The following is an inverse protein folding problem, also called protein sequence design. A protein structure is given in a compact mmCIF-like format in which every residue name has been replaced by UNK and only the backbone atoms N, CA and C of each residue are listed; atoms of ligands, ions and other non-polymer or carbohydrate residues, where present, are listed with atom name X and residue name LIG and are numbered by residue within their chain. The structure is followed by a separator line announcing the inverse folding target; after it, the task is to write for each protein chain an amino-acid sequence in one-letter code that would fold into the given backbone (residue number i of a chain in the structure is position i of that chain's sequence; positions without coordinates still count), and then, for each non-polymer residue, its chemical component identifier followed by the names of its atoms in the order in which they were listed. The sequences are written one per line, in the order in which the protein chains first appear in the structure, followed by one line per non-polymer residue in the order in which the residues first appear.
data_IF_925342497117
#
_entry.id   IF_925342497117
#
_cell.length_a   1.000
_cell.length_b   1.000
_cell.length_c   1.000
_cell.angle_alpha   90.00
_cell.angle_beta   90.00
_cell.angle_gamma   90.00
#
_symmetry.space_group_name_H-M   'P 1'
#
loop_
_entity.id
_entity.type
_entity.pdbx_description
1 polymer ?
#
# COMPACT_ATOMS: atom_id res chain seq x y z
N UNK A 1 15.89 -0.68 -4.26
CA UNK A 1 15.19 -1.42 -3.30
C UNK A 1 16.38 -2.68 -2.23
N UNK A 2 16.98 -2.13 -1.89
CA UNK A 2 17.89 -2.86 -0.86
C UNK A 2 16.92 -3.28 0.43
N UNK A 3 16.34 -2.55 0.96
CA UNK A 3 15.40 -2.13 2.30
C UNK A 3 14.49 -3.08 2.03
N UNK A 4 13.38 -3.82 1.04
CA UNK A 4 12.98 -4.76 0.98
C UNK A 4 13.81 -5.81 0.64
N UNK A 5 14.70 -6.03 -0.18
CA UNK A 5 15.28 -7.62 0.22
C UNK A 5 16.44 -7.72 1.44
N UNK A 6 16.31 -6.71 2.15
CA UNK A 6 17.18 -7.03 3.58
C UNK A 6 15.58 -7.36 3.96
N UNK A 7 14.64 -7.00 4.08
CA UNK A 7 13.63 -7.44 4.93
C UNK A 7 13.20 -8.86 4.61
N UNK A 8 13.57 -9.75 2.99
CA UNK A 8 13.18 -10.94 2.69
C UNK A 8 14.68 -11.58 3.51
N UNK A 9 15.78 -11.38 3.57
CA UNK A 9 16.67 -11.91 3.72
C UNK A 9 16.73 -11.91 4.83
N UNK A 10 16.19 -11.06 5.96
CA UNK A 10 16.10 -11.21 7.59
C UNK A 10 15.17 -12.20 7.61
N UNK A 11 14.12 -12.46 7.31
CA UNK A 11 12.94 -13.11 7.44
C UNK A 11 13.69 -14.81 7.08
N UNK A 12 14.06 -14.59 6.00
CA UNK A 12 14.82 -16.04 5.85
C UNK A 12 15.81 -17.10 6.63
N UNK A 13 16.46 -15.80 7.40
CA UNK A 13 17.86 -15.86 8.80
C UNK A 13 16.88 -16.21 9.80
N UNK A 14 16.04 -15.41 10.23
CA UNK A 14 15.65 -14.94 11.68
C UNK A 14 13.78 -15.01 11.85
N UNK A 15 13.50 -15.58 11.09
CA UNK A 15 11.94 -16.19 11.18
C UNK A 15 12.01 -17.23 11.48
N UNK A 16 10.44 -17.23 12.72
CA UNK A 16 10.17 -18.08 13.44
C UNK A 16 8.68 -19.28 12.63
N UNK A 17 8.94 -19.80 12.54
CA UNK A 17 7.66 -21.17 11.98
C UNK A 17 6.19 -20.78 12.67
N UNK A 18 5.84 -20.47 12.07
CA UNK A 18 4.07 -20.23 12.25
C UNK A 18 3.08 -20.63 11.31
N UNK A 19 2.08 -21.30 12.51
CA UNK A 19 0.55 -21.72 11.79
C UNK A 19 0.04 -20.66 11.29
N UNK A 20 -0.99 -20.20 10.13
CA UNK A 20 -1.86 -19.41 9.86
C UNK A 20 -3.03 -19.66 8.97
N UNK A 21 -4.09 -18.55 9.00
CA UNK A 21 -5.27 -19.16 9.00
C UNK A 21 -5.91 -19.97 7.87
N UNK A 22 -4.50 -20.14 6.42
CA UNK A 22 -4.90 -20.62 5.20
C UNK A 22 -4.36 -22.27 5.12
N UNK A 23 -3.69 -22.26 6.76
CA UNK A 23 -3.41 -23.65 6.77
C UNK A 23 -1.96 -23.73 5.99
N UNK A 24 -1.12 -22.80 5.04
CA UNK A 24 0.03 -22.95 4.44
C UNK A 24 1.02 -22.86 5.33
N UNK A 25 1.17 -22.09 6.44
CA UNK A 25 2.28 -21.84 7.11
C UNK A 25 2.74 -20.92 7.00
N UNK A 26 3.82 -19.77 7.94
CA UNK A 26 4.76 -18.90 7.10
C UNK A 26 5.94 -18.86 8.15
N UNK A 27 6.70 -18.36 7.37
CA UNK A 27 8.49 -18.00 8.47
C UNK A 27 7.90 -16.33 8.62
N UNK A 28 8.00 -16.23 9.81
CA UNK A 28 7.55 -14.88 10.66
C UNK A 28 8.60 -14.01 11.30
N UNK A 29 8.62 -12.78 10.94
CA UNK A 29 9.19 -12.02 12.15
C UNK A 29 8.13 -11.02 12.39
N UNK A 30 8.96 -10.27 13.83
CA UNK A 30 7.83 -9.61 14.51
C UNK A 30 8.49 -8.08 14.58
N UNK A 31 7.71 -7.11 14.23
CA UNK A 31 8.16 -5.69 14.27
C UNK A 31 9.30 -5.50 13.00
N UNK A 32 8.97 -5.04 11.98
CA UNK A 32 10.06 -4.06 11.03
C UNK A 32 9.85 -3.32 10.01
N UNK A 33 10.70 -1.99 9.99
CA UNK A 33 10.31 -1.10 9.50
C UNK A 33 11.41 -0.42 8.31
N UNK A 34 10.73 -0.29 7.30
CA UNK A 34 11.58 -0.05 5.91
C UNK A 34 11.58 1.49 5.66
N UNK A 35 12.46 2.53 5.17
CA UNK A 35 12.52 3.70 4.76
C UNK A 35 12.90 3.71 3.52
N UNK A 36 11.95 4.37 2.72
CA UNK A 36 12.32 5.51 1.11
C UNK A 36 12.55 6.41 0.85
N UNK A 37 13.95 6.79 0.47
CA UNK A 37 14.22 7.83 0.26
C UNK A 37 13.01 8.42 -1.34
N UNK A 38 11.92 8.94 -1.31
CA UNK A 38 11.56 9.59 -2.74
C UNK A 38 11.97 10.06 -3.36
N UNK A 39 12.65 11.02 -3.07
CA UNK A 39 13.58 11.91 -4.38
C UNK A 39 14.38 11.44 -4.81
N UNK A 40 15.08 9.98 -4.39
CA UNK A 40 15.79 8.92 -5.04
C UNK A 40 15.44 8.45 -6.20
N UNK A 41 13.92 8.14 -6.20
CA UNK A 41 13.11 7.34 -7.57
C UNK A 41 12.25 6.96 -6.70
N UNK A 42 11.19 6.13 -7.57
CA UNK A 42 10.11 5.74 -6.96
C UNK A 42 10.06 4.15 -6.73
N UNK A 43 10.16 3.66 -5.31
CA UNK A 43 10.38 2.30 -4.78
C UNK A 43 9.70 1.26 -5.35
N UNK A 44 9.56 0.79 -6.85
CA UNK A 44 9.03 -0.12 -7.23
C UNK A 44 9.98 -1.76 -7.15
N UNK A 45 9.42 -2.09 -6.83
CA UNK A 45 10.43 -3.63 -7.03
C UNK A 45 10.69 -3.75 -8.43
N UNK A 46 12.10 -4.10 -8.34
CA UNK A 46 13.19 -4.15 -9.60
C UNK A 46 13.33 -5.58 -10.01
N UNK A 47 13.62 -6.27 -8.91
CA UNK A 47 13.81 -7.92 -8.88
C UNK A 47 13.05 -8.79 -8.84
N UNK A 48 11.91 -8.16 -9.52
CA UNK A 48 11.13 -9.33 -10.43
C UNK A 48 9.73 -7.94 -10.72
N UNK A 49 9.02 -8.48 -11.80
CA UNK A 49 7.91 -7.55 -12.53
C UNK A 49 6.59 -7.94 -11.33
N UNK A 50 6.42 -6.23 -11.23
CA UNK A 50 5.43 -6.19 -10.45
C UNK A 50 4.53 -5.32 -11.08
N UNK A 51 3.36 -5.83 -11.03
CA UNK A 51 1.77 -5.38 -12.14
C UNK A 51 1.31 -3.67 -11.48
N UNK A 52 2.19 -2.92 -12.02
CA UNK A 52 1.97 -1.69 -11.44
C UNK A 52 0.06 -1.06 -12.03
N UNK A 53 -0.83 -1.72 -13.35
CA UNK A 53 -1.46 -1.74 -13.64
C UNK A 53 -2.89 -1.58 -12.20
N UNK A 54 -2.54 -2.95 -11.86
CA UNK A 54 -3.25 -2.77 -10.63
C UNK A 54 -3.18 -2.42 -9.26
N UNK A 55 -1.72 -1.90 -8.55
CA UNK A 55 -1.52 -1.30 -8.02
C UNK A 55 -2.33 0.54 -8.07
N UNK A 56 -2.33 1.07 -8.99
CA UNK A 56 -3.37 2.35 -9.87
C UNK A 56 -4.33 2.15 -9.17
N UNK A 57 -4.85 0.93 -10.03
CA UNK A 57 -6.43 0.72 -10.07
C UNK A 57 -7.47 0.77 -8.73
N UNK A 58 -6.39 -0.33 -7.76
CA UNK A 58 -6.58 -0.24 -6.71
C UNK A 58 -6.78 1.15 -5.70
N UNK A 59 -5.47 1.73 -5.64
CA UNK A 59 -5.17 2.95 -5.05
C UNK A 59 -6.95 3.98 -5.52
N UNK A 60 -6.72 3.73 -6.68
CA UNK A 60 -8.13 5.50 -7.23
C UNK A 60 -9.54 4.54 -6.40
N UNK A 61 -9.11 3.23 -6.41
CA UNK A 61 -11.09 2.61 -5.87
C UNK A 61 -10.72 2.94 -4.40
N UNK A 62 -9.71 2.97 -3.33
CA UNK A 62 -9.56 2.90 -2.33
C UNK A 62 -10.14 4.93 -2.01
N UNK A 63 -9.69 5.62 -3.42
CA UNK A 63 -9.85 7.14 -2.99
C UNK A 63 -11.05 7.12 -2.85
N UNK A 64 -11.92 6.64 -3.95
CA UNK A 64 -13.35 7.05 -4.11
C UNK A 64 -14.14 6.50 -2.92
N UNK A 65 -13.87 5.78 -2.28
CA UNK A 65 -14.66 5.03 -1.05
C UNK A 65 -15.42 3.96 -1.28
N UNK A 66 -15.25 3.42 -2.57
CA UNK A 66 -15.91 2.16 -3.01
C UNK A 66 -15.39 1.08 -2.57
N UNK A 67 -16.16 0.11 -2.33
CA UNK A 67 -15.79 -1.74 -1.61
C UNK A 67 -16.25 -2.18 -2.72
N UNK A 68 -17.02 -2.56 -3.84
CA UNK A 68 -17.51 -2.83 -4.47
C UNK A 68 -16.21 -3.14 -6.07
N UNK A 69 -16.16 -4.55 -6.28
CA UNK A 69 -14.92 -5.09 -7.09
C UNK A 69 -15.45 -4.56 -8.32
N UNK A 70 -16.53 -4.21 -9.07
CA UNK A 70 -16.78 -4.09 -10.25
C UNK A 70 -15.77 -3.12 -10.89
N UNK A 71 -15.30 -2.31 -10.38
CA UNK A 71 -14.27 -1.04 -10.88
C UNK A 71 -13.16 -1.62 -11.14
N UNK A 72 -12.98 -2.69 -10.44
CA UNK A 72 -10.96 -3.02 -10.54
C UNK A 72 -11.77 -4.37 -11.68
N UNK A 73 -12.55 -4.89 -11.60
CA UNK A 73 -13.04 -6.12 -12.90
C UNK A 73 -13.09 -5.39 -14.09
N UNK A 74 -13.55 -4.34 -14.57
CA UNK A 74 -13.91 -3.36 -15.69
C UNK A 74 -13.10 -3.16 -16.20
N UNK A 75 -11.51 -2.72 -15.02
CA UNK A 75 -10.20 -2.11 -15.66
C UNK A 75 -8.87 -3.60 -15.43
N UNK A 76 -10.07 -4.83 -15.73
CA UNK A 76 -9.18 -6.19 -16.01
C UNK A 76 -8.35 -6.26 -14.53
N UNK A 77 -8.67 -5.76 -13.37
CA UNK A 77 -7.86 -5.55 -12.05
C UNK A 77 -8.56 -6.72 -11.68
N UNK A 78 -7.83 -8.26 -10.97
CA UNK A 78 -8.85 -9.18 -10.35
C UNK A 78 -8.38 -9.63 -9.29
N UNK A 79 -7.21 -8.59 -7.98
CA UNK A 79 -6.63 -8.79 -6.83
C UNK A 79 -7.44 -9.03 -5.86
N UNK A 80 -8.89 -8.69 -5.72
CA UNK A 80 -9.50 -9.04 -5.09
C UNK A 80 -10.98 -9.81 -5.04
N UNK A 81 -11.10 -10.56 -6.38
CA UNK A 81 -12.21 -11.50 -6.47
C UNK A 81 -12.21 -12.57 -5.40
N UNK A 82 -11.24 -12.64 -4.78
CA UNK A 82 -11.36 -14.35 -4.24
C UNK A 82 -12.30 -13.57 -2.62
N UNK A 83 -12.22 -12.70 -2.30
CA UNK A 83 -12.95 -11.89 -1.19
C UNK A 83 -14.27 -11.42 -1.10
N UNK A 84 -14.28 -10.68 -2.45
CA UNK A 84 -15.93 -10.27 -2.88
C UNK A 84 -17.11 -11.25 -3.11
N UNK A 85 -18.17 -11.03 -2.09
CA UNK A 85 -19.00 -11.99 -2.07
C UNK A 85 -20.35 -12.00 -3.70
N UNK A 86 -21.06 -12.29 -3.68
CA UNK A 86 -21.63 -12.81 -5.08
C UNK A 86 -22.28 -11.58 -5.56
N UNK A 87 -22.84 -10.21 -4.88
CA UNK A 87 -22.71 -9.34 -5.35
C UNK A 87 -21.18 -8.00 -6.05
N UNK A 88 -19.79 -9.06 -5.85
CA UNK A 88 -19.31 -8.03 -5.88
C UNK A 88 -18.51 -7.43 -4.63
N UNK A 89 -19.23 -7.31 -3.62
CA UNK A 89 -19.07 -6.35 -2.26
C UNK A 89 -17.90 -7.04 -1.02
N UNK A 90 -17.32 -6.12 -0.70
CA UNK A 90 -16.06 -6.35 0.37
C UNK A 90 -16.46 -6.06 1.70
N UNK A 91 -17.62 -5.24 1.89
CA UNK A 91 -18.20 -4.45 3.02
C UNK A 91 -17.19 -3.39 3.54
N UNK A 92 -17.46 -3.10 4.70
CA UNK A 92 -17.11 -1.19 4.72
C UNK A 92 -15.16 -1.59 4.49
N UNK A 93 -14.81 -2.00 3.78
CA UNK A 93 -13.22 -1.94 3.55
C UNK A 93 -12.54 -0.66 3.42
N UNK A 94 -11.14 -0.53 3.61
CA UNK A 94 -10.47 0.75 3.89
C UNK A 94 -10.98 1.82 3.21
N UNK A 95 -11.33 2.13 1.50
CA UNK A 95 -11.58 3.45 0.74
C UNK A 95 -13.20 3.65 1.79
N UNK A 96 -14.23 2.62 2.06
CA UNK A 96 -15.02 2.91 2.87
C UNK A 96 -14.73 3.76 4.26
N UNK A 97 -13.39 3.56 4.84
CA UNK A 97 -13.38 3.75 6.20
C UNK A 97 -12.62 5.67 5.74
N UNK A 98 -11.90 5.35 4.83
CA UNK A 98 -10.89 6.58 4.74
C UNK A 98 -11.93 7.46 4.40
N UNK A 99 -13.10 7.59 3.61
CA UNK A 99 -13.65 8.60 2.75
C UNK A 99 -15.25 8.82 3.24
N UNK A 100 -16.07 7.64 3.96
CA UNK A 100 -17.08 7.61 4.58
C UNK A 100 -16.70 7.09 6.10
N UNK A 101 -16.00 7.47 6.63
CA UNK A 101 -16.47 6.67 8.69
C UNK A 101 -17.55 7.36 8.75
N UNK A 102 -18.03 6.52 9.34
CA UNK A 102 -19.29 6.95 10.33
C UNK A 102 -19.44 6.99 12.08
N UNK A 103 -19.21 8.16 12.21
CA UNK A 103 -19.62 8.35 13.56
C UNK A 103 -21.08 7.94 13.87
N UNK A 104 -20.88 8.31 15.81
CA UNK A 104 -21.72 7.42 16.17
C UNK A 104 -23.26 8.43 16.00
N UNK A 105 -23.33 9.38 15.61
CA UNK A 105 -24.46 9.89 15.43
C UNK A 105 -24.72 9.90 13.59
N UNK A 106 -23.98 8.90 13.17
CA UNK A 106 -24.28 8.48 11.38
C UNK A 106 -23.79 9.73 10.54
N UNK A 107 -22.58 10.81 11.02
CA UNK A 107 -22.28 11.54 10.13
C UNK A 107 -20.87 11.09 9.38
N UNK A 108 -20.76 11.33 8.15
CA UNK A 108 -19.31 11.16 7.34
C UNK A 108 -18.80 11.83 7.73
N UNK A 109 -17.34 11.27 7.71
CA UNK A 109 -16.10 11.85 8.13
C UNK A 109 -15.58 11.34 6.68
N UNK A 110 -15.17 12.08 6.00
CA UNK A 110 -13.38 11.65 4.86
C UNK A 110 -12.27 12.02 5.55
N UNK A 111 -11.59 11.03 6.35
CA UNK A 111 -10.21 11.37 6.72
C UNK A 111 -9.19 11.92 5.87
N UNK A 112 -9.96 11.64 4.19
CA UNK A 112 -8.37 11.77 3.24
C UNK A 112 -8.63 13.54 3.42
N UNK A 113 -9.60 14.02 2.96
CA UNK A 113 -10.02 15.36 2.66
C UNK A 113 -9.42 15.94 4.18
N UNK A 114 -10.04 15.33 5.58
CA UNK A 114 -9.56 16.01 6.39
C UNK A 114 -7.74 15.78 6.54
N UNK A 115 -7.24 14.73 5.95
CA UNK A 115 -5.70 14.73 6.24
C UNK A 115 -5.00 15.91 5.13
N UNK A 116 -5.60 16.47 4.08
CA UNK A 116 -5.13 17.16 3.02
C UNK A 116 -5.47 19.08 3.59
N UNK A 117 -6.52 19.04 4.46
CA UNK A 117 -7.13 20.52 4.42
C UNK A 117 -5.55 20.74 6.01
N UNK A 118 -5.31 19.47 6.99
CA UNK A 118 -4.61 19.63 7.74
C UNK A 118 -3.17 19.64 7.47
N UNK A 119 -2.84 19.04 6.08
CA UNK A 119 -1.45 19.60 5.94
C UNK A 119 -1.35 20.78 4.91
N UNK A 120 -2.22 21.35 4.69
CA UNK A 120 -2.23 22.65 3.80
C UNK A 120 -2.34 23.40 5.11
N UNK A 121 -3.54 23.76 5.95
CA UNK A 121 -3.54 24.99 7.37
C UNK A 121 -3.01 25.02 8.09
N UNK A 122 -2.71 23.33 8.75
CA UNK A 122 -1.84 23.12 10.29
C UNK A 122 -0.66 22.05 9.95
N UNK A 123 -0.05 22.59 8.68
CA UNK A 123 1.29 21.44 8.79
C UNK A 123 2.07 20.90 10.03
N UNK A 124 2.30 21.31 10.87
CA UNK A 124 2.45 21.21 12.20
C UNK A 124 1.88 20.00 13.18
N UNK A 125 0.59 19.87 12.73
CA UNK A 125 -0.12 18.99 13.32
C UNK A 125 0.62 17.42 13.63
N UNK A 126 0.09 16.76 14.50
CA UNK A 126 1.08 15.47 15.08
C UNK A 126 -0.59 14.43 14.69
N UNK A 127 -1.70 14.68 13.99
CA UNK A 127 -2.44 14.39 13.94
C UNK A 127 -3.48 14.17 12.94
N UNK A 128 -2.12 14.16 11.61
CA UNK A 128 -2.85 13.95 10.12
C UNK A 128 -2.51 12.08 10.13
N UNK A 129 -3.52 11.93 10.51
CA UNK A 129 -3.52 10.31 10.47
C UNK A 129 -5.55 9.44 10.13
N UNK A 130 -4.93 9.08 8.93
CA UNK A 130 -6.14 8.19 8.28
C UNK A 130 -6.18 6.76 8.47
N UNK A 131 -7.24 6.02 9.22
CA UNK A 131 -7.57 4.65 9.76
C UNK A 131 -8.13 3.86 8.83
N UNK A 132 -7.72 2.42 8.66
CA UNK A 132 -8.79 1.58 7.91
C UNK A 132 -9.41 0.50 8.97
N UNK A 133 -8.46 1.17 10.44
CA UNK A 133 -9.42 -0.32 11.66
C UNK A 133 -10.46 0.51 11.83
N UNK A 134 -11.34 0.56 12.16
CA UNK A 134 -12.80 0.53 12.42
C UNK A 134 -13.23 -0.56 13.71
N UNK A 135 -12.58 -0.37 14.58
CA UNK A 135 -13.39 -1.65 15.95
C UNK A 135 -14.63 -2.17 15.60
N UNK A 136 -15.52 -1.38 15.48
CA UNK A 136 -17.17 -1.45 15.27
C UNK A 136 -17.11 -1.79 14.04
N UNK A 137 -16.45 -2.00 12.84
CA UNK A 137 -17.18 -3.08 11.41
C UNK A 137 -16.35 -3.69 11.18
N UNK A 138 -15.27 -4.79 12.15
CA UNK A 138 -14.43 -5.59 11.58
C UNK A 138 -15.39 -6.61 10.98
N UNK A 139 -15.75 -7.07 11.46
CA UNK A 139 -16.52 -8.31 11.38
C UNK A 139 -17.43 -8.40 10.57
N UNK A 140 -18.06 -7.07 9.54
CA UNK A 140 -19.09 -6.53 8.44
C UNK A 140 -17.71 -6.38 7.14
N UNK A 141 -16.17 -6.28 7.33
CA UNK A 141 -15.17 -7.04 6.50
C UNK A 141 -14.85 -8.32 5.64
N UNK A 142 -15.03 -8.13 4.76
CA UNK A 142 -14.34 -9.55 3.77
C UNK A 142 -12.82 -9.90 3.98
N UNK A 143 -12.13 -8.57 4.78
CA UNK A 143 -10.94 -9.00 4.96
C UNK A 143 -10.85 -7.84 5.55
N UNK A 144 -10.14 -7.98 6.80
CA UNK A 144 -9.85 -6.87 8.12
C UNK A 144 -8.53 -6.26 7.48
N UNK A 145 -8.15 -4.83 7.45
CA UNK A 145 -7.29 -4.05 7.29
C UNK A 145 -6.36 -4.89 7.21
N UNK A 146 -4.79 -5.28 6.40
CA UNK A 146 -3.71 -5.51 6.82
C UNK A 146 -2.60 -4.13 6.89
N UNK A 147 -3.29 -2.94 6.34
CA UNK A 147 -2.55 -1.83 6.15
C UNK A 147 -3.67 -1.04 6.69
N UNK A 148 -3.20 -1.07 8.41
CA UNK A 148 -4.74 -0.38 9.25
C UNK A 148 -4.06 1.07 9.45
N UNK A 149 -3.53 1.64 9.21
CA UNK A 149 -3.47 3.46 9.63
C UNK A 149 -2.15 4.14 8.76
N UNK A 150 -2.07 5.16 8.41
CA UNK A 150 -0.81 5.76 7.78
C UNK A 150 -1.15 7.12 8.30
N UNK A 151 0.32 7.86 8.65
CA UNK A 151 0.36 9.35 9.08
C UNK A 151 1.30 9.99 8.23
N UNK A 152 0.63 10.90 8.20
CA UNK A 152 1.63 12.04 7.31
C UNK A 152 2.25 12.76 8.05
N UNK A 153 3.83 13.72 7.72
CA UNK A 153 4.75 14.31 8.42
C UNK A 153 4.71 15.38 7.98
N UNK A 154 4.90 16.80 7.47
CA UNK A 154 5.45 17.81 7.13
C UNK A 154 6.26 18.41 7.74
N UNK A 155 7.91 18.47 6.80
CA UNK A 155 8.98 19.23 7.20
C UNK A 155 9.73 19.76 6.03
N UNK A 156 10.54 20.70 6.23
CA UNK A 156 11.21 21.24 5.14
C UNK A 156 10.71 21.29 3.65
N UNK A 157 9.38 21.59 3.50
CA UNK A 157 8.70 21.30 2.32
C UNK A 157 8.54 20.05 1.59
N UNK A 158 9.00 19.06 2.43
CA UNK A 158 8.74 18.09 2.14
C UNK A 158 7.01 16.98 3.17
N UNK A 159 6.88 16.08 2.24
CA UNK A 159 5.55 15.51 3.04
C UNK A 159 6.50 14.12 3.06
N UNK A 160 6.35 13.18 4.35
CA UNK A 160 6.56 11.81 4.96
C UNK A 160 5.09 11.65 4.69
N UNK A 161 5.25 9.92 4.55
CA UNK A 161 4.19 9.07 5.07
C UNK A 161 4.76 8.38 5.78
N UNK A 162 3.66 7.34 6.80
CA UNK A 162 4.25 6.29 8.03
C UNK A 162 2.87 5.35 7.79
N UNK A 163 3.28 4.36 7.18
CA UNK A 163 2.52 3.28 7.36
C UNK A 163 2.68 2.40 8.80
N UNK A 164 1.49 1.86 8.99
CA UNK A 164 1.53 0.54 9.49
C UNK A 164 0.40 -0.66 9.60
N UNK A 165 1.70 -1.72 9.19
CA UNK A 165 0.72 -3.17 8.17
C UNK A 165 0.96 -3.94 9.42
N UNK A 166 -0.22 -4.44 9.94
CA UNK A 166 -0.21 -5.34 10.72
C UNK A 166 -0.10 -6.81 10.66
N UNK A 167 -0.22 -7.27 9.35
CA UNK A 167 -0.12 -8.27 8.46
C UNK A 167 0.60 -8.21 6.90
N UNK A 168 1.52 -8.59 6.94
CA UNK A 168 2.41 -8.59 5.74
C UNK A 168 2.84 -9.55 4.89
N UNK A 169 2.62 -10.10 4.18
CA UNK A 169 2.98 -11.50 3.06
C UNK A 169 3.76 -9.96 2.71
N UNK A 170 5.17 -10.42 2.25
CA UNK A 170 6.54 -9.65 2.27
C UNK A 170 6.75 -10.02 0.49
N UNK A 171 5.90 -11.85 0.35
CA UNK A 171 6.44 -11.44 -1.17
C UNK A 171 5.67 -10.99 -2.23
N UNK A 172 3.99 -11.49 -2.18
CA UNK A 172 3.01 -10.70 -2.98
C UNK A 172 2.63 -9.49 -2.98
N UNK A 173 2.32 -9.26 -1.57
CA UNK A 173 1.85 -7.82 -0.49
C UNK A 173 2.41 -7.05 -0.75
N UNK A 174 3.47 -6.69 0.20
CA UNK A 174 4.44 -5.58 0.74
C UNK A 174 4.88 -5.03 -0.71
N UNK A 175 5.21 -5.66 -1.66
CA UNK A 175 5.82 -4.87 -3.25
C UNK A 175 4.77 -3.78 -3.77
N UNK A 176 3.55 -3.99 -3.38
CA UNK A 176 2.27 -3.59 -3.87
C UNK A 176 2.09 -2.34 -3.15
N UNK A 177 2.12 -2.81 -1.67
CA UNK A 177 1.44 -1.47 -0.53
C UNK A 177 2.44 -0.47 -0.81
N UNK A 178 4.05 -0.69 -1.10
CA UNK A 178 5.56 -0.06 -1.23
C UNK A 178 4.93 1.06 -2.39
N UNK A 179 4.81 0.42 -3.61
CA UNK A 179 4.33 1.15 -4.82
C UNK A 179 3.21 1.98 -4.18
N UNK A 180 1.98 1.65 -3.91
CA UNK A 180 0.63 2.05 -3.95
C UNK A 180 0.70 3.44 -2.77
N UNK A 181 1.54 3.15 -1.27
CA UNK A 181 1.76 4.28 -0.70
C UNK A 181 2.70 5.56 -1.03
N UNK A 182 3.81 4.96 -2.03
CA UNK A 182 4.53 5.88 -2.47
C UNK A 182 3.74 6.92 -3.62
N UNK A 183 2.84 6.24 -4.64
CA UNK A 183 2.26 6.94 -4.93
C UNK A 183 1.53 7.96 -4.32
N UNK A 184 0.63 7.36 -3.28
CA UNK A 184 -0.75 8.07 -2.32
C UNK A 184 0.62 9.40 -1.77
N UNK A 185 1.96 9.35 -1.54
CA UNK A 185 2.44 10.29 -1.16
C UNK A 185 2.82 11.37 -2.27
N UNK A 186 3.16 11.00 -3.19
CA UNK A 186 3.40 11.64 -4.41
C UNK A 186 2.04 12.61 -5.00
N UNK A 187 0.88 12.10 -4.90
CA UNK A 187 -0.18 12.73 -5.17
C UNK A 187 -0.78 13.86 -4.04
N UNK A 188 -0.72 13.54 -2.84
CA UNK A 188 -0.52 14.37 -1.42
C UNK A 188 -0.47 15.51 -1.56
N UNK A 189 1.13 15.36 -1.78
CA UNK A 189 2.52 16.34 -1.86
C UNK A 189 2.38 16.91 -2.97
N UNK A 190 2.15 16.66 -4.22
CA UNK A 190 1.56 17.65 -5.62
C UNK A 190 0.44 18.52 -5.12
N UNK A 191 -0.33 17.96 -4.53
CA UNK A 191 -1.62 18.81 -4.24
C UNK A 191 -2.04 19.79 -3.16
N UNK A 192 -0.99 19.42 -2.42
CA UNK A 192 -0.62 20.23 -1.33
C UNK A 192 0.70 21.38 -1.51
N UNK A 193 1.41 21.26 -2.81
CA UNK A 193 2.27 22.11 -3.26
C UNK A 193 3.57 21.69 -2.46
N UNK A 194 3.62 20.87 -2.10
CA UNK A 194 5.15 19.86 -1.36
C UNK A 194 5.64 19.19 -2.24
N UNK A 195 6.90 18.55 -1.76
CA UNK A 195 7.77 17.71 -2.76
C UNK A 195 7.59 16.31 -1.63
N UNK A 196 7.57 15.49 -2.68
CA UNK A 196 7.61 13.86 -1.61
C UNK A 196 8.24 13.62 -1.14
N UNK A 197 8.26 13.37 -0.02
CA UNK A 197 9.76 13.24 1.39
C UNK A 197 10.12 11.50 1.85
N UNK A 198 9.93 10.92 2.65
CA UNK A 198 10.85 9.54 3.18
C UNK A 198 8.54 9.00 3.03
N UNK A 199 9.12 7.92 2.42
CA UNK A 199 7.86 6.82 3.19
C UNK A 199 8.25 6.02 4.08
N UNK A 200 7.76 5.48 5.38
CA UNK A 200 8.32 5.01 6.12
C UNK A 200 7.40 3.76 5.80
N UNK A 201 7.72 2.60 5.93
CA UNK A 201 6.97 1.31 6.32
C UNK A 201 7.07 0.67 7.25
N UNK A 202 6.31 0.41 8.38
CA UNK A 202 6.07 -0.08 9.54
C UNK A 202 5.72 -1.53 9.67
N UNK A 203 5.73 -2.69 9.77
CA UNK A 203 5.40 -4.07 9.60
C UNK A 203 5.34 -4.76 11.15
N UNK A 204 4.06 -5.15 11.40
CA UNK A 204 3.89 -5.98 12.42
C UNK A 204 4.16 -7.46 12.54
N UNK A 205 3.51 -8.09 11.82
CA UNK A 205 3.55 -9.74 11.63
C UNK A 205 4.42 -9.91 10.13
N UNK A 206 5.37 -9.82 9.64
CA UNK A 206 5.96 -9.90 8.45
C UNK A 206 6.55 -11.17 7.92
N UNK A 207 5.96 -11.93 7.17
CA UNK A 207 6.28 -13.23 6.91
C UNK A 207 6.25 -13.35 5.50
N UNK A 208 6.86 -14.36 5.31
CA UNK A 208 6.61 -15.65 3.74
C UNK A 208 6.35 -17.05 4.14
N UNK A 209 4.83 -16.73 3.26
CA UNK A 209 4.54 -18.36 3.14
C UNK A 209 5.37 -19.27 2.98
N UNK A 210 5.24 -20.53 3.37
CA UNK A 210 6.30 -21.78 3.33
C UNK A 210 6.40 -22.18 1.89
N UNK A 211 5.33 -22.14 0.99
CA UNK A 211 5.35 -22.45 0.23
C UNK A 211 6.05 -21.30 -1.17
N UNK A 212 6.47 -20.04 -0.69
CA UNK A 212 6.96 -18.91 -0.99
C UNK A 212 8.55 -18.91 -1.28
N UNK A 213 9.03 -19.65 -0.25
CA UNK A 213 10.48 -19.40 0.17
C UNK A 213 11.66 -19.55 -1.22
N UNK A 214 11.49 -20.74 -1.97
CA UNK A 214 12.17 -20.85 -2.64
C UNK A 214 12.50 -19.86 -3.73
N UNK A 215 10.79 -19.24 -3.90
CA UNK A 215 10.72 -17.69 -5.04
C UNK A 215 11.51 -16.68 -4.27
N UNK A 216 11.52 -16.66 -2.96
CA UNK A 216 12.23 -15.39 -2.26
C UNK A 216 13.52 -15.62 -2.35
N UNK A 217 14.58 -16.80 -2.01
CA UNK A 217 15.64 -17.01 -2.47
C UNK A 217 15.60 -16.56 -3.79
N UNK A 218 14.87 -16.96 -4.81
CA UNK A 218 15.53 -16.28 -6.24
C UNK A 218 15.30 -15.29 -6.39
N UNK A 219 14.40 -14.64 -5.28
CA UNK A 219 14.59 -12.97 -5.94
C UNK A 219 15.64 -12.22 -4.91
N UNK A 220 16.02 -12.64 -3.80
CA UNK A 220 16.96 -11.98 -3.11
C UNK A 220 18.53 -12.42 -3.75
N UNK A 221 18.62 -13.79 -4.85
CA UNK A 221 19.59 -13.90 -5.71
C UNK A 221 19.82 -12.80 -6.83
N UNK A 222 18.97 -11.84 -7.13
CA UNK A 222 18.84 -11.20 -8.43
C UNK A 222 19.46 -9.47 -7.86
N UNK A 223 19.98 -9.03 -8.39
CA UNK A 223 20.70 -7.25 -8.56
C UNK A 223 19.77 -6.85 -8.72
N UNK A 224 19.57 -5.79 -7.75
CA UNK A 224 18.27 -4.46 -8.09
C UNK A 224 19.02 -3.86 -9.18
N UNK A 225 18.02 -3.47 -9.93
CA UNK A 225 18.05 -2.28 -11.14
C UNK A 225 17.47 -0.98 -10.90
N UNK A 226 17.85 0.15 -11.32
CA UNK A 226 17.99 1.18 -11.30
C UNK A 226 16.29 1.60 -10.70
N UNK A 227 16.39 2.57 -9.63
CA UNK A 227 14.83 2.66 -9.32
C UNK A 227 14.19 3.92 -10.66
N UNK A 228 13.07 3.56 -10.98
CA UNK A 228 11.99 4.16 -12.07
C UNK A 228 11.87 5.44 -11.11
N UNK A 229 11.31 6.69 -12.35
CA UNK A 229 10.20 8.22 -11.79
C UNK A 229 9.11 7.62 -12.25
N UNK A 230 8.14 7.58 -11.43
CA UNK A 230 6.75 8.17 -11.27
C UNK A 230 6.51 9.51 -11.53
N UNK A 231 5.93 9.93 -12.38
CA UNK A 231 5.58 11.66 -12.86
C UNK A 231 3.81 11.50 -13.16
N UNK A 232 3.18 12.13 -12.38
CA UNK A 232 2.13 12.70 -11.77
C UNK A 232 1.49 13.85 -13.32
N UNK A 233 0.32 13.88 -13.55
CA UNK A 233 -0.20 15.21 -14.60
C UNK A 233 -0.15 16.39 -13.92
N UNK A 234 0.83 16.93 -13.85
CA UNK A 234 0.63 18.23 -12.75
C UNK A 234 -0.42 19.38 -12.93
N UNK A 235 -1.48 18.89 -13.76
CA UNK A 235 -2.17 20.10 -13.56
C UNK A 235 -3.65 19.56 -12.58
N UNK A 236 -3.50 18.20 -11.97
CA UNK A 236 -4.35 17.81 -11.19
C UNK A 236 -4.06 18.24 -9.71
N UNK A 237 -5.24 19.26 -9.21
CA UNK A 237 -5.43 20.30 -7.77
C UNK A 237 -5.88 19.27 -7.26
N UNK A 238 -6.87 18.24 -7.17
CA UNK A 238 -7.62 17.65 -6.38
C UNK A 238 -7.39 16.07 -5.68
N UNK A 239 -7.26 15.71 -5.04
CA UNK A 239 -7.12 13.95 -4.78
C UNK A 239 -8.41 13.08 -5.64
N UNK A 240 -9.53 13.66 -5.87
CA UNK A 240 -10.37 12.75 -6.44
C UNK A 240 -10.33 13.56 -8.05
N UNK A 241 -9.41 14.47 -9.14
CA UNK A 241 -9.45 14.35 -10.00
C UNK A 241 -8.56 13.50 -10.67
N UNK A 242 -7.47 12.51 -9.75
CA UNK A 242 -6.25 11.55 -10.56
C UNK A 242 -7.76 10.85 -11.19
N UNK A 243 -6.90 10.04 -12.67
CA UNK A 243 -7.26 8.75 -13.34
C UNK A 243 -6.40 8.38 -13.46
N UNK A 244 -6.59 7.12 -13.82
CA UNK A 244 -5.15 5.94 -13.93
C UNK A 244 -4.06 6.49 -15.40
N UNK A 245 -4.94 7.32 -16.18
CA UNK A 245 -3.89 8.15 -17.44
C UNK A 245 -3.16 9.31 -17.06
N UNK A 246 -3.08 9.67 -15.89
CA UNK A 246 -2.40 10.46 -15.12
C UNK A 246 -1.01 10.26 -14.29
N UNK A 247 -0.95 8.79 -14.37
CA UNK A 247 0.50 8.28 -13.52
C UNK A 247 1.37 7.51 -15.03
N UNK A 248 2.82 8.08 -14.76
CA UNK A 248 3.65 7.57 -15.79
C UNK A 248 4.76 6.90 -14.95
N UNK A 249 4.86 5.73 -14.91
CA UNK A 249 6.22 4.99 -14.92
C UNK A 249 7.58 4.81 -15.37
N UNK A 250 8.47 6.12 -15.94
CA UNK A 250 9.64 6.01 -16.45
C UNK A 250 10.72 5.18 -16.09
N UNK A 251 11.28 4.54 -16.86
CA UNK A 251 12.87 3.86 -17.11
C UNK A 251 12.26 2.25 -15.87
N UNK A 252 10.88 1.97 -15.82
CA UNK A 252 11.28 0.60 -15.14
C UNK A 252 11.60 -0.28 -15.88
N UNK A 253 13.10 -0.70 -15.63
CA UNK A 253 13.75 -2.10 -15.75
C UNK A 253 13.36 -3.29 -14.53
N UNK A 254 13.03 -4.26 -14.91
CA UNK A 254 13.05 -4.86 -13.80
C UNK A 254 13.41 -6.55 -14.79
N UNK A 255 13.57 -7.14 -13.16
CA UNK A 255 13.80 -8.49 -13.63
C UNK A 255 12.83 -9.56 -14.02
N UNK A 256 12.62 -11.05 -14.52
CA UNK A 256 10.99 -11.59 -14.99
C UNK A 256 10.82 -11.65 -13.68
N UNK A 257 9.10 -12.13 -13.71
CA UNK A 257 7.62 -11.88 -13.07
C UNK A 257 8.40 -13.64 -12.50
N UNK A 258 8.13 -13.33 -10.65
CA UNK A 258 8.33 -14.80 -10.05
C UNK A 258 6.78 -15.31 -9.66
N UNK A 259 6.14 -16.50 -10.28
CA UNK A 259 5.02 -16.78 -9.77
C UNK A 259 5.05 -17.19 -8.43
N UNK A 260 3.93 -17.22 -7.90
CA UNK A 260 3.71 -17.87 -6.55
C UNK A 260 2.44 -18.02 -5.90
N UNK A 261 2.11 -19.40 -5.39
CA UNK A 261 0.37 -19.24 -5.15
C UNK A 261 -0.06 -18.07 -4.24
N UNK A 262 -1.30 -18.41 -4.50
CA UNK A 262 -1.70 -16.89 -3.12
C UNK A 262 -2.14 -17.90 -2.48
N UNK A 263 -2.07 -17.64 -0.74
CA UNK A 263 -2.84 -18.18 0.01
C UNK A 263 -4.08 -17.47 0.26
N UNK A 264 -4.98 -18.43 0.40
CA UNK A 264 -6.49 -17.71 0.74
C UNK A 264 -7.24 -18.44 2.47
#
# INVERSE_FOLDING_TARGET
MDEYLRLINHILENGEEKGDRTGTGTLSVFGYQMRFDLSKGFPMVTTKKVHLKSIIHELLWFLKGDTNVKYLQDNGVRIWNEWADENGDLGPVYGKQWRDWKDNNGRAIDQIEQAIDMIKNNPNSRRIIVSAWNVGELDEMALMPCHAFFQFHVANGKLNCQLYQRSADVFLGVPFNIASYAILTHMVAQICGLKAGTFVHTLGDAHLYTNHLEQARLQVSREPLPLPTLKLNPNIENIDGFKFEDFEVVDYQHHPHISAPIAI
#
